data_IF_332187731463
#
_entry.id   IF_332187731463
#
_cell.length_a   1.000
_cell.length_b   1.000
_cell.length_c   1.000
_cell.angle_alpha   90.00
_cell.angle_beta   90.00
_cell.angle_gamma   90.00
#
_symmetry.space_group_name_H-M   'P 1'
#
loop_
_entity.id
_entity.type
_entity.pdbx_description
1 polymer ?
#
# COMPACT_ATOMS: atom_id res chain seq x y z
N UNK A 1 -4.38 10.59 -17.26
CA UNK A 1 -5.04 10.67 -16.13
C UNK A 1 -4.78 12.26 -15.93
N UNK A 2 -3.76 13.14 -15.56
CA UNK A 2 -4.36 14.64 -15.43
C UNK A 2 -4.86 15.54 -16.10
N UNK A 3 -4.67 15.31 -17.48
CA UNK A 3 -4.81 16.20 -18.57
C UNK A 3 -6.44 16.06 -18.47
N UNK A 4 -6.67 14.58 -18.33
CA UNK A 4 -8.37 14.21 -18.64
C UNK A 4 -9.08 14.76 -17.50
N UNK A 5 -8.51 14.99 -16.09
CA UNK A 5 -8.82 15.60 -14.77
C UNK A 5 -9.56 17.10 -14.81
N UNK A 6 -8.32 17.79 -15.79
CA UNK A 6 -8.37 18.91 -16.10
C UNK A 6 -9.42 19.54 -17.02
N UNK A 7 -9.76 18.45 -18.44
CA UNK A 7 -10.50 18.94 -19.06
C UNK A 7 -11.90 18.94 -18.53
N UNK A 8 -11.88 18.05 -17.52
CA UNK A 8 -13.17 17.61 -16.93
C UNK A 8 -13.60 18.83 -15.56
N UNK A 9 -12.93 19.42 -15.37
CA UNK A 9 -13.18 20.35 -14.53
C UNK A 9 -12.50 20.26 -13.26
N UNK A 10 -12.13 18.72 -12.83
CA UNK A 10 -12.37 18.12 -11.37
C UNK A 10 -11.04 18.84 -11.07
N UNK A 11 -10.93 18.99 -9.52
CA UNK A 11 -9.96 19.21 -8.52
C UNK A 11 -9.20 17.89 -8.13
N UNK A 12 -7.54 18.19 -8.97
CA UNK A 12 -6.71 17.14 -9.14
C UNK A 12 -6.36 16.91 -7.32
N UNK A 13 -6.65 15.73 -6.49
CA UNK A 13 -5.81 15.48 -5.71
C UNK A 13 -4.75 14.55 -6.16
N UNK A 14 -3.83 14.15 -6.76
CA UNK A 14 -2.96 13.58 -7.57
C UNK A 14 -1.69 14.20 -7.01
N UNK A 15 -1.30 13.67 -5.89
CA UNK A 15 -0.23 14.09 -5.72
C UNK A 15 1.03 13.50 -6.24
N UNK A 16 2.36 14.32 -6.63
CA UNK A 16 3.69 13.70 -7.50
C UNK A 16 4.63 12.99 -6.64
N UNK A 17 4.95 12.51 -6.46
CA UNK A 17 5.76 10.92 -6.21
C UNK A 17 7.14 11.74 -4.89
N UNK A 18 7.64 13.04 -6.01
CA UNK A 18 8.81 13.64 -5.23
C UNK A 18 8.39 14.92 -3.83
N UNK A 19 6.86 15.09 -3.74
CA UNK A 19 6.25 15.92 -2.93
C UNK A 19 6.07 15.41 -2.05
N UNK A 20 5.71 14.69 -1.61
CA UNK A 20 5.64 13.29 -0.50
C UNK A 20 6.96 12.70 -0.17
N UNK A 21 8.10 13.01 -0.45
CA UNK A 21 9.12 12.76 -0.43
C UNK A 21 9.88 14.51 0.67
N UNK A 22 9.50 15.28 -0.49
CA UNK A 22 9.62 16.43 0.46
C UNK A 22 8.77 17.00 1.53
N UNK A 23 7.52 16.63 1.81
CA UNK A 23 7.09 17.03 2.80
C UNK A 23 7.36 16.15 3.91
N UNK A 24 7.62 15.48 3.60
CA UNK A 24 8.06 14.04 4.64
C UNK A 24 9.65 14.70 5.40
N UNK A 25 10.26 15.43 4.69
CA UNK A 25 11.29 16.07 5.38
C UNK A 25 11.04 17.53 5.47
N UNK A 26 10.26 18.35 6.03
CA UNK A 26 9.61 19.30 5.79
C UNK A 26 8.89 19.65 7.04
N UNK A 27 7.94 18.55 7.09
CA UNK A 27 6.27 18.62 7.96
C UNK A 27 7.01 17.18 9.22
N UNK A 28 7.54 18.06 10.57
CA UNK A 28 7.62 17.13 11.71
C UNK A 28 6.17 16.26 12.05
N UNK A 29 6.65 14.96 12.19
CA UNK A 29 5.02 13.71 12.55
C UNK A 29 4.23 13.75 11.03
N UNK A 30 5.05 13.87 9.98
CA UNK A 30 3.92 13.73 8.45
C UNK A 30 4.28 12.40 8.71
N UNK A 31 2.53 12.11 7.85
CA UNK A 31 1.97 11.08 7.87
C UNK A 31 1.15 11.10 6.78
N UNK A 32 1.64 10.16 5.35
CA UNK A 32 1.11 10.03 4.02
C UNK A 32 -0.19 8.83 4.89
N UNK A 33 -1.21 9.67 3.93
CA UNK A 33 -2.61 9.47 3.75
C UNK A 33 -2.71 8.58 2.45
N UNK A 34 -2.82 7.29 2.82
CA UNK A 34 -2.73 6.66 1.52
C UNK A 34 -4.17 5.76 2.28
N UNK A 35 -4.70 5.28 0.92
CA UNK A 35 -6.13 4.57 1.16
C UNK A 35 -5.99 3.43 1.50
N UNK A 36 -6.91 2.52 2.58
CA UNK A 36 -6.63 1.46 3.21
C UNK A 36 -6.19 0.09 2.30
N UNK A 37 -7.20 0.08 1.25
CA UNK A 37 -6.35 -0.74 0.38
C UNK A 37 -5.22 -0.52 -0.67
N UNK A 38 -4.55 0.69 -0.98
CA UNK A 38 -3.18 0.78 -1.25
C UNK A 38 -2.34 0.41 -0.49
N UNK A 39 -2.74 0.57 1.25
CA UNK A 39 -1.53 0.37 2.00
C UNK A 39 -1.71 -0.84 2.30
N UNK A 40 -2.89 -2.25 2.01
CA UNK A 40 -2.83 -3.09 2.66
C UNK A 40 -1.72 -3.89 1.15
N UNK A 41 -2.20 -3.75 -0.02
CA UNK A 41 -1.77 -3.94 -1.25
C UNK A 41 -0.18 -3.59 -1.12
N UNK A 42 0.22 -2.94 -0.78
CA UNK A 42 1.67 -2.40 -0.49
C UNK A 42 2.45 -3.26 0.43
N UNK A 43 1.76 -3.69 1.66
CA UNK A 43 2.39 -4.72 2.63
C UNK A 43 2.08 -6.31 2.05
N UNK A 44 1.24 -6.48 1.32
CA UNK A 44 1.37 -7.26 0.84
C UNK A 44 2.63 -7.97 -0.45
N UNK A 45 2.64 -7.05 -1.27
CA UNK A 45 3.58 -7.47 -2.06
C UNK A 45 5.30 -6.83 -1.50
N UNK A 46 5.47 -7.09 -0.46
CA UNK A 46 6.73 -7.35 0.47
C UNK A 46 6.58 -8.95 0.84
N UNK A 47 5.90 -9.71 0.79
CA UNK A 47 5.79 -11.05 0.40
C UNK A 47 5.94 -11.45 -0.71
N UNK A 48 7.69 -11.77 -0.79
CA UNK A 48 7.85 -12.60 -2.38
C UNK A 48 6.56 -13.62 -2.80
N UNK A 49 6.48 -14.07 -1.96
CA UNK A 49 5.83 -15.83 -2.83
C UNK A 49 4.27 -15.61 -3.00
N UNK A 50 3.53 -14.19 -2.91
CA UNK A 50 2.58 -13.59 -3.29
C UNK A 50 2.85 -12.28 -4.22
N UNK A 51 3.86 -11.81 -4.29
CA UNK A 51 3.95 -10.91 -5.48
C UNK A 51 4.25 -11.62 -6.78
N UNK A 52 5.05 -12.76 -6.71
CA UNK A 52 5.10 -13.67 -8.17
C UNK A 52 4.47 -14.81 -7.43
N UNK A 53 3.01 -15.35 -8.48
CA UNK A 53 2.29 -16.00 -7.63
C UNK A 53 3.18 -17.58 -8.31
N UNK A 54 4.14 -17.78 -8.05
CA UNK A 54 4.73 -19.45 -8.33
C UNK A 54 3.72 -20.60 -7.87
N UNK A 55 2.92 -20.61 -6.87
CA UNK A 55 1.68 -21.54 -6.50
C UNK A 55 1.26 -21.91 -7.76
N UNK A 56 0.95 -23.50 -8.23
CA UNK A 56 -0.16 -24.03 -9.35
C UNK A 56 -1.49 -23.88 -8.91
N UNK A 57 -1.89 -24.44 -7.89
CA UNK A 57 -3.09 -24.23 -6.72
C UNK A 57 -3.42 -23.35 -6.36
N UNK A 58 -4.65 -23.23 -6.32
CA UNK A 58 -5.30 -22.05 -6.12
C UNK A 58 -5.25 -22.03 -4.46
N UNK A 59 -5.12 -23.00 -3.63
CA UNK A 59 -5.68 -23.24 -2.17
C UNK A 59 -3.82 -22.94 -1.81
N UNK A 60 -3.01 -23.65 -2.13
CA UNK A 60 -1.60 -23.13 -1.72
C UNK A 60 -1.72 -21.56 -1.49
N UNK A 61 -2.29 -21.02 -2.83
CA UNK A 61 -2.25 -19.25 -3.15
C UNK A 61 -3.12 -18.66 -1.98
N UNK A 62 -4.11 -19.03 -1.68
CA UNK A 62 -5.10 -18.64 -0.54
C UNK A 62 -4.66 -18.91 0.61
N UNK A 63 -3.77 -20.17 1.36
CA UNK A 63 -3.17 -20.59 2.35
C UNK A 63 -2.13 -19.36 2.58
N UNK A 64 -1.23 -19.17 1.51
CA UNK A 64 -0.22 -17.75 1.65
C UNK A 64 -0.66 -16.60 2.05
N UNK A 65 -1.58 -16.44 1.12
CA UNK A 65 -2.38 -15.18 1.88
C UNK A 65 -2.57 -14.69 3.09
N UNK A 66 -3.75 -15.95 3.48
CA UNK A 66 -4.12 -15.86 4.52
C UNK A 66 -2.82 -15.89 6.25
N UNK A 67 -1.79 -16.59 6.00
CA UNK A 67 -0.62 -16.38 6.40
C UNK A 67 0.01 -15.08 6.47
N UNK A 68 0.23 -14.60 5.25
CA UNK A 68 1.00 -13.16 4.88
C UNK A 68 -0.17 -12.03 5.96
N UNK A 69 -1.32 -12.07 5.67
CA UNK A 69 -2.32 -11.28 6.95
C UNK A 69 -2.06 -11.47 8.29
N UNK A 70 -2.29 -12.61 8.72
CA UNK A 70 -1.56 -13.17 10.06
C UNK A 70 -0.48 -12.40 10.54
N UNK A 71 0.69 -12.55 10.00
CA UNK A 71 1.93 -12.01 9.62
C UNK A 71 1.94 -10.53 9.61
N UNK A 72 1.17 -9.97 8.85
CA UNK A 72 0.84 -8.42 9.14
C UNK A 72 0.27 -8.51 10.39
N UNK A 73 -1.08 -8.82 10.71
CA UNK A 73 -1.54 -8.56 12.07
C UNK A 73 -0.55 -8.73 13.19
N UNK A 74 0.30 -10.00 13.53
CA UNK A 74 0.82 -10.10 14.35
C UNK A 74 2.21 -8.80 14.64
N UNK A 75 2.53 -8.44 13.55
CA UNK A 75 3.46 -7.65 13.49
C UNK A 75 3.12 -5.80 13.59
N UNK A 76 1.44 -5.77 13.16
CA UNK A 76 0.84 -4.76 14.23
C UNK A 76 0.63 -4.78 15.69
N UNK A 77 -0.04 -5.82 15.92
CA UNK A 77 -0.11 -5.87 17.10
C UNK A 77 0.89 -5.20 18.23
N UNK A 78 2.42 -6.18 17.98
CA UNK A 78 3.41 -6.17 19.07
C UNK A 78 3.77 -5.00 18.60
N UNK A 79 3.40 -3.49 17.51
CA UNK A 79 4.25 -2.42 17.77
C UNK A 79 3.51 -0.86 18.28
N UNK A 80 2.43 -1.64 18.70
CA UNK A 80 0.92 -1.03 19.74
C UNK A 80 1.25 -0.93 21.14
N UNK A 81 2.19 -1.85 21.87
CA UNK A 81 2.45 -2.52 22.47
C UNK A 81 3.92 -1.87 22.93
#
# INVERSE_FOLDING_TARGET
>A
MRLLVRARGYVEHIRDRGQEKAEKVTIPGYRARRWVVERTHSWLNRSRRLLVRWEKKTCNYLAFLHLACAQLIFAKILVFE
#
